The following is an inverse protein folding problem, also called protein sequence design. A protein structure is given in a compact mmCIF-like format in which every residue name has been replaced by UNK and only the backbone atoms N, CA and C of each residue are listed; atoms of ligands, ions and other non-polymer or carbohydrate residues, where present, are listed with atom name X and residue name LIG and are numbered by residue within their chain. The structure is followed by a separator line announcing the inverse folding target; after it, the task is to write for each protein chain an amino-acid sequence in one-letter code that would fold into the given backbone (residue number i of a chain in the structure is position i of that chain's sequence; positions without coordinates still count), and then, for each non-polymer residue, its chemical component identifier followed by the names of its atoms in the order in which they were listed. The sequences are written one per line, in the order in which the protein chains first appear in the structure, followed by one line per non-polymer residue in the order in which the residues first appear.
data_IF_107338993972
#
_entry.id   IF_107338993972
#
_cell.length_a   1.000
_cell.length_b   1.000
_cell.length_c   1.000
_cell.angle_alpha   90.00
_cell.angle_beta   90.00
_cell.angle_gamma   90.00
#
_symmetry.space_group_name_H-M   'P 1'
#
loop_
_entity.id
_entity.type
_entity.pdbx_description
1 polymer ?
#
# COMPACT_ATOMS: atom_id res chain seq x y z
N UNK A 1 -1.90 63.02 18.19
CA UNK A 1 -1.03 61.93 18.68
C UNK A 1 -1.53 61.11 17.78
N UNK A 2 -0.96 60.53 16.36
CA UNK A 2 -1.40 59.19 15.51
C UNK A 2 -0.58 58.24 15.50
N UNK A 3 -0.90 56.96 16.02
CA UNK A 3 0.08 56.15 16.07
C UNK A 3 -0.04 55.32 14.63
N UNK A 4 1.43 55.18 14.18
CA UNK A 4 1.35 54.52 12.93
C UNK A 4 1.05 52.80 12.92
N UNK A 5 0.12 52.60 12.30
CA UNK A 5 -0.05 50.93 11.81
C UNK A 5 0.87 50.70 11.37
N UNK A 6 1.30 49.67 12.21
CA UNK A 6 2.52 48.66 11.92
C UNK A 6 2.36 47.83 10.69
N UNK A 7 2.04 47.64 9.27
CA UNK A 7 2.35 47.00 8.31
C UNK A 7 3.10 45.69 9.18
N UNK A 8 2.27 44.53 9.09
CA UNK A 8 2.80 42.91 8.82
C UNK A 8 3.02 42.73 7.73
N UNK A 9 4.49 42.79 6.97
CA UNK A 9 4.09 42.26 5.40
C UNK A 9 4.86 40.68 5.21
N UNK A 10 4.32 40.05 4.37
CA UNK A 10 3.88 38.76 4.42
C UNK A 10 2.35 38.08 5.06
N UNK A 11 1.21 38.61 3.71
CA UNK A 11 0.50 37.35 3.51
C UNK A 11 0.17 37.15 2.07
N UNK A 12 1.13 36.03 2.26
CA UNK A 12 1.16 35.46 1.19
C UNK A 12 -0.13 34.67 0.65
N UNK A 13 -0.74 34.89 0.09
CA UNK A 13 -2.23 35.09 -0.55
C UNK A 13 -1.85 33.75 -1.70
N UNK A 14 -2.14 32.63 -1.30
CA UNK A 14 -1.83 31.31 -2.44
C UNK A 14 -2.80 31.49 -3.11
N UNK A 15 -2.59 30.95 -4.25
CA UNK A 15 -3.89 30.95 -5.78
C UNK A 15 -4.79 29.55 -5.22
N UNK A 16 -6.15 29.97 -5.36
CA UNK A 16 -7.02 28.64 -5.43
C UNK A 16 -6.11 27.14 -5.96
N UNK A 17 -5.61 27.50 -7.24
CA UNK A 17 -4.31 26.08 -7.90
C UNK A 17 -3.44 25.97 -7.14
N UNK A 18 -3.24 26.07 -5.82
CA UNK A 18 -1.75 26.07 -5.43
C UNK A 18 -2.22 24.70 -4.59
N UNK A 19 -3.44 24.36 -3.92
CA UNK A 19 -4.30 22.93 -3.91
C UNK A 19 -3.49 21.81 -4.28
N UNK A 20 -3.38 22.44 -5.64
CA UNK A 20 -3.24 20.91 -6.51
C UNK A 20 -1.85 20.66 -6.37
N UNK A 21 -0.83 21.61 -6.14
CA UNK A 21 0.40 21.87 -6.03
C UNK A 21 0.80 20.57 -5.25
N UNK A 22 -0.16 21.00 -3.81
CA UNK A 22 0.49 20.41 -2.41
C UNK A 22 -0.19 19.23 -3.06
N UNK A 23 -1.29 18.25 -3.69
CA UNK A 23 -1.87 16.93 -4.04
C UNK A 23 -0.86 16.21 -4.93
N UNK A 24 -0.21 17.19 -5.62
CA UNK A 24 0.62 16.49 -6.88
C UNK A 24 2.44 16.35 -6.02
N UNK A 25 2.52 17.20 -4.98
CA UNK A 25 3.25 16.56 -4.33
C UNK A 25 3.42 15.44 -3.35
N UNK A 26 2.35 15.31 -2.66
CA UNK A 26 1.56 14.13 -1.96
C UNK A 26 1.72 12.89 -3.12
N UNK A 27 1.50 13.01 -4.29
CA UNK A 27 1.18 11.99 -5.10
C UNK A 27 2.66 11.21 -5.67
N UNK A 28 3.57 12.58 -5.71
CA UNK A 28 5.09 11.77 -5.81
C UNK A 28 5.74 11.32 -4.91
N UNK A 29 5.55 12.26 -3.96
CA UNK A 29 5.95 11.25 -2.60
C UNK A 29 5.63 9.82 -2.14
N UNK A 30 3.99 9.83 -2.52
CA UNK A 30 3.93 8.39 -2.30
C UNK A 30 4.33 7.80 -3.68
N UNK A 31 4.70 7.94 -4.65
CA UNK A 31 5.00 7.70 -5.81
C UNK A 31 6.25 6.91 -5.91
N UNK A 32 6.74 7.21 -5.42
CA UNK A 32 8.26 7.87 -5.07
C UNK A 32 8.67 6.60 -4.23
N UNK A 33 8.45 6.63 -3.45
CA UNK A 33 8.37 5.83 -2.04
C UNK A 33 7.84 4.18 -2.79
N UNK A 34 6.57 4.12 -3.04
CA UNK A 34 5.84 3.20 -4.03
C UNK A 34 6.71 2.36 -4.54
N UNK A 35 7.72 3.11 -5.70
CA UNK A 35 8.28 2.56 -6.62
C UNK A 35 9.56 2.04 -5.71
N UNK A 36 10.01 2.33 -4.36
CA UNK A 36 11.01 1.39 -3.55
C UNK A 36 10.05 0.32 -3.01
N UNK A 37 9.28 0.31 -2.40
CA UNK A 37 7.95 -0.74 -1.41
C UNK A 37 7.83 -1.74 -2.36
N UNK A 38 7.10 -1.37 -3.39
CA UNK A 38 6.57 -2.00 -4.37
C UNK A 38 7.27 -3.01 -5.63
N UNK A 39 8.17 -1.71 -6.41
CA UNK A 39 9.55 -2.29 -7.35
C UNK A 39 10.47 -3.05 -6.40
N UNK A 40 11.38 -2.77 -5.67
CA UNK A 40 12.16 -3.83 -5.63
C UNK A 40 11.93 -5.51 -5.07
N UNK A 41 11.24 -5.65 -4.35
CA UNK A 41 10.48 -7.37 -4.66
C UNK A 41 9.79 -7.47 -6.50
N UNK A 42 9.67 -6.87 -7.29
CA UNK A 42 9.97 -6.98 -8.78
C UNK A 42 11.15 -7.53 -9.32
N UNK A 43 12.11 -7.21 -8.38
CA UNK A 43 13.94 -8.06 -8.90
C UNK A 43 13.84 -8.76 -8.46
N UNK A 44 13.20 -9.43 -7.55
CA UNK A 44 13.39 -10.75 -6.59
C UNK A 44 14.28 -11.61 -6.83
N UNK A 45 13.83 -12.06 -8.47
CA UNK A 45 14.80 -12.93 -9.27
C UNK A 45 16.20 -12.85 -9.18
N UNK A 46 16.38 -11.18 -9.83
CA UNK A 46 17.62 -11.01 -9.83
C UNK A 46 18.68 -10.44 -8.17
N UNK A 47 17.37 -10.60 -7.33
CA UNK A 47 18.35 -10.05 -5.49
C UNK A 47 19.18 -11.39 -5.81
N UNK A 48 18.22 -12.86 -5.77
CA UNK A 48 18.53 -13.73 -5.60
C UNK A 48 19.71 -14.30 -6.25
N UNK A 49 19.99 -14.03 -7.86
CA UNK A 49 20.90 -14.40 -8.29
C UNK A 49 22.44 -13.43 -7.77
N UNK A 50 21.93 -12.07 -7.60
CA UNK A 50 22.36 -11.40 -7.56
C UNK A 50 23.37 -11.07 -6.13
N UNK A 51 22.77 -11.49 -5.38
CA UNK A 51 23.44 -11.42 -3.99
C UNK A 51 23.64 -12.67 -2.96
N UNK A 52 23.11 -14.26 -4.31
CA UNK A 52 23.04 -15.25 -3.42
C UNK A 52 22.45 -15.72 -2.83
N UNK A 53 21.12 -15.13 -2.54
CA UNK A 53 20.30 -15.44 -1.72
C UNK A 53 19.23 -17.16 -2.00
N UNK A 54 19.19 -17.57 -0.92
CA UNK A 54 18.00 -18.76 -1.03
C UNK A 54 16.24 -18.16 -1.03
N UNK A 55 16.02 -18.56 -0.75
CA UNK A 55 14.56 -18.43 -1.02
C UNK A 55 13.60 -17.60 0.81
N UNK A 56 14.36 -18.37 1.40
CA UNK A 56 14.03 -18.31 2.66
C UNK A 56 14.51 -16.93 3.12
N UNK A 57 15.91 -16.45 3.09
CA UNK A 57 16.53 -15.06 3.20
C UNK A 57 16.34 -14.00 2.28
N UNK A 58 15.65 -14.32 1.25
CA UNK A 58 15.08 -13.48 0.24
C UNK A 58 13.77 -13.13 0.47
N UNK A 59 13.06 -13.92 1.45
CA UNK A 59 11.73 -13.80 1.99
C UNK A 59 11.71 -13.07 2.91
N UNK A 60 12.78 -13.11 3.85
CA UNK A 60 13.36 -12.11 5.47
C UNK A 60 13.81 -10.67 4.33
N UNK A 61 14.63 -10.93 3.63
CA UNK A 61 14.73 -9.22 3.72
C UNK A 61 13.92 -8.29 2.70
N UNK A 62 12.97 -9.22 2.02
CA UNK A 62 11.79 -8.36 1.46
C UNK A 62 10.51 -7.92 2.31
N UNK A 63 10.25 -8.59 3.24
CA UNK A 63 9.86 -8.58 4.64
C UNK A 63 10.24 -7.52 5.63
N UNK A 64 11.43 -7.38 5.87
CA UNK A 64 12.05 -6.43 6.22
C UNK A 64 11.83 -4.91 6.14
N UNK A 65 11.98 -4.68 4.74
CA UNK A 65 10.86 -3.03 4.56
C UNK A 65 9.47 -2.86 5.21
N UNK A 66 8.74 -3.72 4.90
CA UNK A 66 7.25 -3.99 5.23
C UNK A 66 7.27 -3.99 6.99
N UNK A 67 8.14 -4.58 8.08
CA UNK A 67 8.47 -4.17 9.15
C UNK A 67 8.49 -3.33 10.00
N UNK A 68 9.54 -2.49 8.97
CA UNK A 68 9.81 -0.55 9.26
C UNK A 68 9.32 0.00 8.92
N UNK A 69 8.40 -0.40 7.83
CA UNK A 69 6.78 0.76 8.10
C UNK A 69 6.00 0.60 8.75
N UNK A 70 5.37 -1.12 9.67
CA UNK A 70 4.86 -1.34 10.65
C UNK A 70 4.92 -0.92 11.64
N UNK A 71 6.02 -0.84 11.97
CA UNK A 71 6.96 0.01 13.41
C UNK A 71 6.70 1.23 13.28
N UNK A 72 7.27 2.08 12.36
CA UNK A 72 7.14 3.42 12.00
C UNK A 72 5.97 4.37 11.71
N UNK A 73 5.26 3.44 11.45
CA UNK A 73 3.89 4.28 10.71
C UNK A 73 3.26 5.23 12.13
N UNK A 74 3.02 4.58 13.53
CA UNK A 74 2.32 5.12 14.47
C UNK A 74 3.30 6.22 14.66
N UNK A 75 4.21 6.58 15.15
CA UNK A 75 5.74 7.71 15.52
C UNK A 75 5.82 8.62 14.08
N UNK A 76 5.85 8.49 13.19
CA UNK A 76 5.84 9.42 12.14
C UNK A 76 4.09 9.64 12.33
N UNK A 77 3.17 9.18 12.29
CA UNK A 77 1.84 9.83 12.82
C UNK A 77 1.97 10.72 13.42
N UNK A 78 2.23 10.58 14.64
CA UNK A 78 2.35 11.32 15.63
C UNK A 78 3.23 12.84 15.97
N UNK A 79 4.44 12.29 15.28
CA UNK A 79 5.88 13.71 14.40
C UNK A 79 4.90 14.57 13.51
N UNK A 80 3.98 13.83 13.14
CA UNK A 80 2.97 14.60 11.78
C UNK A 80 2.22 15.72 12.41
N UNK A 81 1.58 15.28 13.67
CA UNK A 81 0.61 15.87 14.21
C UNK A 81 1.07 16.95 14.87
N UNK A 82 2.68 16.65 15.51
CA UNK A 82 3.01 17.54 16.09
C UNK A 82 4.23 19.12 15.16
N UNK A 83 4.75 18.54 14.42
CA UNK A 83 5.67 19.34 13.38
C UNK A 83 4.75 19.51 12.46
N UNK A 84 3.83 19.23 11.88
CA UNK A 84 3.16 19.70 10.45
C UNK A 84 3.70 18.68 9.41
N UNK A 85 3.24 18.83 7.82
CA UNK A 85 3.13 17.78 7.12
C UNK A 85 4.85 18.11 6.13
N UNK A 86 4.84 19.11 6.19
CA UNK A 86 6.12 19.75 4.95
C UNK A 86 7.56 19.04 6.19
N UNK A 87 8.10 19.62 7.45
CA UNK A 87 8.66 18.93 8.08
C UNK A 87 8.71 17.35 7.89
N UNK A 88 7.97 16.63 8.36
CA UNK A 88 7.71 15.03 8.09
C UNK A 88 8.30 14.50 6.97
N UNK A 89 7.78 15.04 5.83
CA UNK A 89 8.13 14.93 4.37
C UNK A 89 8.99 14.85 4.24
N UNK A 90 10.00 16.14 4.38
CA UNK A 90 11.39 16.16 4.05
C UNK A 90 12.18 15.91 5.17
N UNK A 91 12.06 15.30 6.27
CA UNK A 91 12.83 14.34 7.33
C UNK A 91 12.69 12.94 6.60
N UNK A 92 11.63 12.58 6.22
CA UNK A 92 11.18 11.23 6.09
C UNK A 92 11.61 10.40 4.22
N UNK A 93 11.14 11.80 3.77
CA UNK A 93 11.83 11.44 2.11
C UNK A 93 13.69 11.30 2.00
N UNK A 94 13.65 12.67 2.71
CA UNK A 94 15.77 12.89 2.82
C UNK A 94 16.40 12.00 3.16
N UNK A 95 16.01 10.97 4.58
CA UNK A 95 16.53 10.41 5.07
C UNK A 95 16.56 8.84 4.57
N UNK A 96 15.22 9.06 3.73
CA UNK A 96 15.35 7.44 2.77
C UNK A 96 16.09 7.49 1.61
N UNK A 97 16.09 8.53 1.12
CA UNK A 97 17.38 8.65 0.19
C UNK A 97 18.80 8.47 0.65
N UNK A 98 18.66 9.34 1.77
CA UNK A 98 20.28 9.17 2.23
C UNK A 98 20.68 7.16 2.84
N UNK A 99 19.21 6.81 3.06
CA UNK A 99 19.71 5.06 3.32
C UNK A 99 19.85 4.57 1.77
N UNK A 100 18.95 4.73 0.88
CA UNK A 100 19.11 4.08 -0.45
C UNK A 100 21.01 4.75 -0.56
N UNK A 101 21.33 5.97 -0.86
CA UNK A 101 22.37 6.14 -1.52
C UNK A 101 23.42 5.23 -0.43
N UNK A 102 22.97 5.35 0.86
CA UNK A 102 23.84 4.39 1.87
C UNK A 102 23.85 2.48 1.19
N UNK A 103 22.79 2.38 1.01
CA UNK A 103 22.23 1.16 0.41
C UNK A 103 23.61 0.61 -1.09
N UNK A 104 23.22 2.20 -2.28
CA UNK A 104 23.86 1.84 -3.41
C UNK A 104 25.75 1.92 -3.18
N UNK A 105 25.91 2.46 -2.36
CA UNK A 105 27.50 2.70 -1.75
C UNK A 105 28.41 1.08 -1.17
N UNK A 106 27.69 0.58 -0.10
CA UNK A 106 27.65 -0.66 0.67
C UNK A 106 26.94 -1.52 0.88
N UNK A 107 25.68 -1.43 0.15
CA UNK A 107 24.74 -2.76 0.16
C UNK A 107 25.05 -3.13 -1.08
N UNK A 108 25.31 -2.88 -2.24
CA UNK A 108 25.15 -2.93 -3.81
C UNK A 108 26.47 -4.20 -4.15
N UNK A 109 25.90 -5.47 -4.57
CA UNK A 109 26.77 -6.34 -4.90
C UNK A 109 27.75 -5.85 -6.18
N UNK A 110 29.29 -5.85 -6.09
CA UNK A 110 30.42 -5.80 -7.23
C UNK A 110 31.07 -6.73 -7.72
N UNK A 111 31.79 -6.46 -8.40
CA UNK A 111 33.12 -7.57 -9.01
C UNK A 111 33.42 -7.74 -7.64
N UNK A 112 33.68 -9.01 -7.52
CA UNK A 112 34.88 -9.94 -6.36
C UNK A 112 33.97 -9.49 -4.94
N UNK A 113 32.89 -8.93 -4.71
CA UNK A 113 32.11 -8.51 -3.52
C UNK A 113 30.91 -8.97 -3.49
N UNK A 114 30.53 -9.74 -2.53
CA UNK A 114 28.72 -9.83 -2.49
C UNK A 114 28.54 -9.04 -0.87
N UNK A 115 27.92 -8.11 -0.68
CA UNK A 115 27.79 -7.74 1.09
C UNK A 115 26.20 -8.48 1.68
N UNK A 116 27.17 -8.79 2.65
CA UNK A 116 26.55 -9.31 3.54
C UNK A 116 25.37 -9.37 3.69
N UNK A 117 24.52 -10.23 4.07
CA UNK A 117 23.11 -10.50 4.43
C UNK A 117 22.28 -9.25 5.45
N UNK A 118 23.40 -9.18 6.32
CA UNK A 118 23.09 -7.85 7.27
C UNK A 118 22.68 -6.35 6.59
N UNK A 119 24.09 -6.15 5.72
CA UNK A 119 23.85 -4.61 4.83
C UNK A 119 22.33 -4.63 4.03
N UNK A 120 22.05 -5.28 3.67
CA UNK A 120 21.04 -5.52 3.08
C UNK A 120 19.66 -5.69 3.54
N UNK A 121 19.34 -6.24 4.56
CA UNK A 121 18.58 -6.48 5.41
C UNK A 121 18.21 -5.01 6.49
N UNK A 122 18.92 -4.74 6.89
CA UNK A 122 19.01 -3.94 7.89
C UNK A 122 19.09 -2.33 6.83
N UNK A 123 19.51 -2.22 5.75
CA UNK A 123 19.46 -1.02 4.72
C UNK A 123 17.70 -1.23 4.60
N UNK A 124 17.13 -2.61 3.89
CA UNK A 124 16.09 -2.51 3.69
C UNK A 124 14.70 -2.01 4.94
N UNK A 125 15.02 -2.66 5.98
CA UNK A 125 14.50 -2.33 7.10
C UNK A 125 14.66 -0.58 7.72
N UNK A 126 16.13 -0.21 7.13
CA UNK A 126 15.66 1.12 7.47
C UNK A 126 14.77 2.58 6.36
N UNK A 127 14.81 1.51 5.36
CA UNK A 127 14.16 2.28 4.14
C UNK A 127 13.07 2.00 4.73
N UNK A 128 12.28 0.72 4.90
CA UNK A 128 11.41 1.02 5.27
C UNK A 128 10.77 2.21 6.87
N UNK A 129 11.63 1.85 7.71
CA UNK A 129 11.34 2.88 8.78
C UNK A 129 11.15 4.01 8.46
N UNK A 130 12.06 4.75 7.33
CA UNK A 130 12.29 6.00 7.57
C UNK A 130 10.77 6.88 6.08
N UNK A 131 11.05 5.94 5.17
CA UNK A 131 9.95 5.76 3.93
C UNK A 131 8.46 5.49 4.80
N UNK A 132 7.66 5.49 5.98
CA UNK A 132 6.20 5.08 6.50
C UNK A 132 6.27 6.97 6.57
N UNK A 133 7.19 7.53 7.01
CA UNK A 133 6.65 9.03 6.59
C UNK A 133 5.64 9.25 6.00
N UNK A 134 5.68 8.74 4.61
CA UNK A 134 5.44 9.35 3.50
C UNK A 134 3.47 9.51 3.67
N UNK A 135 3.23 8.33 3.82
CA UNK A 135 1.84 8.18 4.15
C UNK A 135 0.31 8.93 4.91
N UNK A 136 1.58 9.56 6.08
CA UNK A 136 0.65 9.91 6.93
C UNK A 136 0.65 11.59 6.87
N UNK A 137 2.11 11.91 6.37
CA UNK A 137 2.07 13.49 6.23
C UNK A 137 1.54 13.77 4.87
N UNK A 138 1.82 13.03 3.82
CA UNK A 138 1.31 13.52 2.40
C UNK A 138 -0.32 12.97 2.48
N UNK A 139 -1.49 12.12 3.67
CA UNK A 139 -3.06 11.86 3.79
C UNK A 139 -3.14 13.25 4.24
N UNK A 140 -2.57 13.94 5.41
CA UNK A 140 -2.86 14.87 6.20
C UNK A 140 -3.10 16.60 5.41
N UNK A 141 -1.59 16.48 4.94
CA UNK A 141 -1.47 17.79 3.76
C UNK A 141 -3.35 17.93 2.49
N UNK A 142 -3.00 16.74 1.67
CA UNK A 142 -4.55 17.06 1.15
C UNK A 142 -5.50 17.12 1.93
N UNK A 143 -5.94 16.59 2.94
CA UNK A 143 -6.79 16.99 4.10
C UNK A 143 -7.10 18.39 4.69
N UNK A 144 -5.72 18.94 5.00
CA UNK A 144 -5.73 20.26 5.48
C UNK A 144 -6.04 21.16 3.92
N UNK A 145 -5.78 21.09 2.76
CA UNK A 145 -6.04 21.96 1.88
C UNK A 145 -7.08 21.87 1.08
N UNK A 146 -7.78 20.63 1.14
CA UNK A 146 -8.98 20.21 0.09
C UNK A 146 -10.36 20.70 1.23
N UNK A 147 -11.47 21.14 0.59
CA UNK A 147 -12.77 21.09 1.49
C UNK A 147 -13.07 20.01 1.07
N UNK A 148 -14.63 19.56 2.50
CA UNK A 148 -15.01 18.54 2.68
C UNK A 148 -15.95 17.89 1.69
N UNK A 149 -16.02 18.12 0.25
CA UNK A 149 -16.69 18.39 -0.69
C UNK A 149 -15.67 17.76 -1.67
N UNK A 150 -14.83 18.08 -1.81
CA UNK A 150 -13.74 17.45 -2.80
C UNK A 150 -12.50 16.58 -2.23
N UNK A 151 -12.22 16.49 -0.64
CA UNK A 151 -11.30 15.29 -0.16
C UNK A 151 -11.59 14.07 -0.84
N UNK A 152 -12.77 13.56 -1.08
CA UNK A 152 -12.75 12.14 -2.15
C UNK A 152 -11.92 12.15 -3.17
N UNK A 153 -12.54 12.74 -4.02
CA UNK A 153 -11.89 13.03 -5.63
C UNK A 153 -9.74 13.13 -5.24
N UNK A 154 -9.28 13.82 -4.26
CA UNK A 154 -8.58 14.42 -4.00
C UNK A 154 -7.32 13.40 -3.01
N UNK A 155 -8.22 12.37 -2.18
CA UNK A 155 -7.85 11.49 -1.62
C UNK A 155 -7.68 9.95 -2.96
N UNK A 156 -8.44 9.75 -3.43
CA UNK A 156 -8.48 8.88 -4.48
C UNK A 156 -7.25 9.02 -5.71
N UNK A 157 -7.07 10.32 -6.03
CA UNK A 157 -5.94 10.72 -6.84
C UNK A 157 -4.86 10.33 -6.05
N UNK A 158 -4.58 10.92 -4.43
CA UNK A 158 -3.66 10.57 -3.91
C UNK A 158 -3.17 9.13 -3.77
N UNK A 159 -4.15 7.80 -3.88
CA UNK A 159 -3.69 6.91 -3.44
C UNK A 159 -3.80 6.13 -4.81
N UNK A 160 -4.05 6.64 -6.10
CA UNK A 160 -3.31 5.86 -7.31
C UNK A 160 -1.66 5.91 -7.54
N UNK A 161 -1.46 7.01 -6.49
CA UNK A 161 -0.05 6.41 -6.67
C UNK A 161 0.90 5.08 -6.07
N UNK A 162 -0.01 4.32 -5.45
CA UNK A 162 0.71 3.20 -4.63
C UNK A 162 1.22 2.17 -5.57
N UNK A 163 0.09 2.24 -6.85
CA UNK A 163 0.16 0.91 -7.94
C UNK A 163 0.57 1.73 -9.32
N UNK A 164 1.03 3.19 -8.93
CA UNK A 164 1.48 4.01 -9.95
C UNK A 164 2.81 3.70 -9.86
N UNK A 165 3.85 3.82 -8.35
CA UNK A 165 4.85 3.39 -8.27
C UNK A 165 5.38 2.26 -8.38
N UNK A 166 4.23 1.27 -8.05
CA UNK A 166 5.05 -0.58 -8.21
C UNK A 166 4.61 -0.93 -9.44
N UNK A 167 4.05 -0.47 -10.53
CA UNK A 167 3.96 -0.28 -12.02
C UNK A 167 5.39 0.69 -12.68
N UNK A 168 5.82 1.95 -12.13
CA UNK A 168 6.81 2.15 -12.36
C UNK A 168 8.01 1.32 -12.06
N UNK A 169 8.28 0.58 -11.14
CA UNK A 169 9.23 -0.26 -9.99
C UNK A 169 9.26 -1.73 -11.01
N UNK A 170 7.79 -1.78 -11.81
CA UNK A 170 7.86 -3.24 -12.27
C UNK A 170 8.18 -3.12 -13.31
N UNK A 171 8.17 -2.37 -14.35
CA UNK A 171 9.22 -1.73 -15.42
C UNK A 171 10.63 -1.36 -15.49
N UNK A 172 10.71 -0.48 -14.91
CA UNK A 172 11.93 0.41 -14.66
C UNK A 172 12.70 -0.40 -13.92
N UNK A 173 12.73 -0.93 -12.69
CA UNK A 173 13.62 -2.08 -11.40
C UNK A 173 14.47 -3.43 -12.08
N UNK A 174 13.72 -3.89 -12.73
CA UNK A 174 14.62 -5.34 -12.95
C UNK A 174 15.10 -4.76 -14.91
N UNK A 175 15.44 -3.66 -15.17
CA UNK A 175 15.76 -3.41 -16.19
C UNK A 175 17.48 -3.04 -15.73
N UNK A 176 17.03 -1.92 -14.59
CA UNK A 176 17.89 -1.16 -14.34
C UNK A 176 19.11 -2.16 -13.42
N UNK A 177 18.49 -3.73 -12.91
CA UNK A 177 19.56 -4.00 -12.07
C UNK A 177 20.03 -4.92 -13.13
N UNK A 178 19.19 -5.35 -13.85
CA UNK A 178 20.07 -5.98 -15.00
C UNK A 178 21.08 -5.73 -15.86
N UNK A 179 21.16 -4.27 -16.33
CA UNK A 179 22.28 -3.58 -17.01
C UNK A 179 22.85 -2.57 -16.50
N UNK A 180 22.76 -2.44 -15.14
CA UNK A 180 23.63 -1.38 -14.48
C UNK A 180 23.61 -1.76 -13.04
N UNK A 181 22.87 -2.96 -12.18
CA UNK A 181 23.68 -3.35 -10.96
C UNK A 181 22.32 -2.49 -9.90
N UNK A 182 22.72 -3.01 -8.96
CA UNK A 182 21.95 -2.77 -7.82
C UNK A 182 22.15 -1.43 -7.24
N UNK A 183 23.52 -0.79 -7.54
CA UNK A 183 23.80 0.05 -7.03
C UNK A 183 23.24 1.44 -7.62
N UNK A 184 23.15 1.18 -8.91
CA UNK A 184 22.03 1.81 -9.54
C UNK A 184 20.75 2.19 -9.65
N UNK A 185 20.13 0.71 -8.82
CA UNK A 185 18.92 1.04 -8.76
C UNK A 185 18.92 1.51 -7.40
N UNK A 186 19.43 1.22 -6.44
CA UNK A 186 19.10 2.41 -5.07
C UNK A 186 19.55 3.80 -5.86
N UNK A 187 20.67 4.29 -5.86
CA UNK A 187 20.63 5.19 -6.62
C UNK A 187 19.34 6.19 -7.28
N UNK A 188 19.29 5.95 -8.46
CA UNK A 188 17.92 5.86 -8.72
C UNK A 188 16.47 6.08 -7.87
N UNK A 189 16.17 5.44 -6.87
CA UNK A 189 15.11 5.19 -5.82
C UNK A 189 15.87 6.45 -5.09
N UNK A 190 17.21 6.53 -4.38
CA UNK A 190 16.86 7.82 -4.05
C UNK A 190 17.00 9.05 -4.23
N UNK A 191 17.18 8.94 -5.80
CA UNK A 191 16.95 10.17 -6.87
C UNK A 191 15.66 10.56 -6.60
N UNK A 192 14.81 9.56 -6.94
CA UNK A 192 13.31 9.89 -7.14
C UNK A 192 12.74 10.33 -5.13
N UNK A 193 13.71 10.07 -4.46
CA UNK A 193 12.92 10.55 -2.91
C UNK A 193 13.98 11.74 -3.00
N UNK A 194 15.07 12.23 -3.34
CA UNK A 194 15.26 13.51 -3.84
C UNK A 194 14.38 14.42 -4.33
N UNK A 195 13.88 14.20 -5.29
CA UNK A 195 13.13 14.86 -6.62
C UNK A 195 11.91 15.29 -5.58
N UNK A 196 11.12 14.18 -4.71
CA UNK A 196 9.76 14.48 -4.28
C UNK A 196 10.09 15.25 -3.43
N UNK A 197 11.23 15.38 -2.25
CA UNK A 197 11.79 16.31 -0.96
C UNK A 197 11.28 17.27 -2.09
N UNK A 198 12.28 17.68 -2.61
CA UNK A 198 12.42 19.19 -3.26
C UNK A 198 10.88 18.85 -3.71
N UNK A 199 10.28 18.42 -4.40
CA UNK A 199 9.16 19.25 -4.70
C UNK A 199 8.08 19.65 -2.78
N UNK A 200 7.92 19.30 -2.31
CA UNK A 200 8.01 19.13 -0.91
C UNK A 200 8.20 19.58 -0.30
N UNK A 201 9.36 20.51 -0.42
CA UNK A 201 10.02 21.17 -0.15
C UNK A 201 9.39 22.91 -0.38
N UNK A 202 9.17 22.56 -2.01
CA UNK A 202 8.60 24.00 -2.66
C UNK A 202 7.37 24.00 -2.83
N UNK A 203 6.47 23.10 -2.49
CA UNK A 203 5.08 23.33 -2.58
C UNK A 203 4.17 22.88 -1.26
N UNK A 204 4.52 22.23 -0.15
CA UNK A 204 3.81 22.09 0.63
C UNK A 204 4.08 23.01 1.67
N UNK A 205 2.81 23.67 1.98
CA UNK A 205 2.61 24.96 2.98
C UNK A 205 1.71 24.87 3.62
N UNK A 206 1.97 25.28 4.59
CA UNK A 206 0.75 25.24 5.78
C UNK A 206 -0.69 26.30 5.48
N UNK A 207 -2.22 25.77 4.64
CA UNK A 207 -2.59 26.66 4.54
C UNK A 207 -2.94 28.05 5.14
N UNK A 208 -3.12 29.00 4.65
CA UNK A 208 -3.56 30.54 5.66
C UNK A 208 -4.55 30.06 6.54
N UNK A 209 -4.48 30.85 7.79
CA UNK A 209 -5.64 30.49 8.33
C UNK A 209 -6.23 31.51 7.93
N UNK A 210 -7.95 30.99 7.68
CA UNK A 210 -8.64 31.63 7.41
C UNK A 210 -8.89 32.55 8.50
N UNK A 211 -8.47 34.16 8.54
CA UNK A 211 -9.58 35.06 9.22
C UNK A 211 -10.74 34.96 9.86
N UNK A 212 -11.42 34.42 10.53
CA UNK A 212 -12.73 33.92 10.81
C UNK A 212 -13.25 33.31 10.35
N UNK A 213 -13.14 32.08 10.31
CA UNK A 213 -13.56 30.57 10.28
C UNK A 213 -13.54 29.96 11.34
N UNK A 214 -14.95 30.22 12.40
CA UNK A 214 -14.51 29.24 13.44
C UNK A 214 -14.32 27.74 12.55
N UNK A 215 -13.42 27.06 13.34
CA UNK A 215 -13.35 25.55 13.13
C UNK A 215 -14.82 24.85 13.50
N UNK A 216 -15.54 25.16 12.71
CA UNK A 216 -16.77 23.72 12.53
C UNK A 216 -16.55 22.86 12.81
N UNK A 217 -16.62 22.48 14.05
CA UNK A 217 -16.33 20.91 14.74
C UNK A 217 -17.63 20.64 14.27
N UNK A 218 -17.92 19.50 13.28
CA UNK A 218 -18.80 18.96 12.40
C UNK A 218 -19.62 18.56 13.69
N UNK A 219 -20.57 19.04 13.71
CA UNK A 219 -21.99 18.98 14.55
C UNK A 219 -22.27 17.53 15.02
N UNK A 220 -21.92 17.01 16.19
CA UNK A 220 -21.97 15.35 16.17
C UNK A 220 -23.19 14.75 16.04
N UNK A 221 -23.24 14.21 14.87
CA UNK A 221 -24.23 12.94 14.62
C UNK A 221 -23.66 12.12 15.65
N UNK A 222 -24.19 11.77 16.92
CA UNK A 222 -23.97 11.30 18.24
C UNK A 222 -22.41 10.15 17.99
N UNK A 223 -21.00 10.52 18.44
CA UNK A 223 -19.84 10.21 18.32
C UNK A 223 -20.38 9.13 18.75
N UNK A 224 -19.88 7.78 18.30
CA UNK A 224 -20.10 6.55 19.19
C UNK A 224 -19.28 6.94 20.60
N UNK A 225 -19.69 5.98 21.25
CA UNK A 225 -19.11 6.50 23.19
C UNK A 225 -17.99 5.62 23.25
N UNK A 226 -17.31 4.91 22.67
CA UNK A 226 -16.28 4.29 22.47
C UNK A 226 -15.20 4.86 21.29
N UNK A 227 -13.70 4.88 21.73
CA UNK A 227 -12.83 5.32 20.61
C UNK A 227 -12.88 4.01 19.49
N UNK A 228 -12.08 4.32 18.58
CA UNK A 228 -11.63 3.21 17.65
C UNK A 228 -11.15 1.80 17.89
N UNK A 229 -10.42 2.39 18.90
CA UNK A 229 -9.63 1.38 19.37
C UNK A 229 -10.04 0.17 20.76
N UNK A 230 -11.17 0.38 20.55
CA UNK A 230 -11.93 0.02 21.81
C UNK A 230 -13.13 -0.75 21.05
N UNK A 231 -13.47 -0.84 19.89
CA UNK A 231 -14.65 -1.01 19.07
C UNK A 231 -14.03 -1.97 18.30
N UNK A 232 -14.96 -3.40 19.08
CA UNK A 232 -14.68 -4.80 18.28
C UNK A 232 -14.80 -4.81 16.99
N UNK A 233 -15.97 -4.20 16.15
CA UNK A 233 -15.83 -3.88 14.63
C UNK A 233 -15.36 -3.15 14.02
N UNK A 234 -14.59 -2.18 14.30
CA UNK A 234 -13.08 -1.79 13.35
C UNK A 234 -12.15 -2.58 14.23
N UNK A 235 -11.95 -3.27 14.79
CA UNK A 235 -10.63 -4.54 14.44
C UNK A 235 -11.12 -5.51 14.00
N UNK A 236 -12.26 -6.00 13.98
CA UNK A 236 -13.04 -6.82 12.86
C UNK A 236 -12.27 -6.66 11.29
N UNK A 237 -12.91 -5.56 10.85
CA UNK A 237 -12.77 -4.93 9.79
C UNK A 237 -10.96 -4.50 9.30
N UNK A 238 -10.03 -4.61 10.57
CA UNK A 238 -8.67 -3.73 10.13
C UNK A 238 -7.93 -5.53 10.12
N UNK A 239 -8.37 -6.10 11.18
CA UNK A 239 -8.20 -7.53 10.79
C UNK A 239 -8.47 -8.17 9.62
N UNK A 240 -9.73 -7.95 8.76
CA UNK A 240 -9.88 -8.73 7.47
C UNK A 240 -9.09 -7.76 6.28
N UNK A 241 -8.42 -6.09 6.17
CA UNK A 241 -8.21 -5.79 5.54
C UNK A 241 -7.06 -6.13 5.84
N UNK A 242 -5.99 -6.38 6.84
CA UNK A 242 -4.72 -7.27 6.94
C UNK A 242 -4.63 -8.17 6.35
N UNK A 243 -5.48 -9.38 7.01
CA UNK A 243 -5.22 -10.88 5.96
C UNK A 243 -5.96 -10.78 4.54
N UNK A 244 -6.68 -9.67 3.93
CA UNK A 244 -6.67 -9.79 2.56
C UNK A 244 -5.32 -9.54 1.70
N UNK A 245 -4.78 -8.70 2.35
CA UNK A 245 -3.42 -8.16 2.15
C UNK A 245 -2.57 -9.30 2.06
N UNK A 246 -2.48 -10.33 2.83
CA UNK A 246 -1.45 -11.35 2.58
C UNK A 246 -1.65 -12.00 1.06
N UNK A 247 -2.88 -12.56 0.43
CA UNK A 247 -2.57 -13.12 -0.99
C UNK A 247 -2.43 -11.69 -1.76
N UNK A 248 -2.24 -10.77 -1.64
CA UNK A 248 -2.26 -9.39 -2.78
C UNK A 248 -0.29 -9.56 -2.51
N UNK A 249 0.12 -9.28 -1.83
CA UNK A 249 1.53 -9.17 -1.11
C UNK A 249 2.38 -10.64 -1.69
N UNK A 250 1.72 -11.74 -1.41
CA UNK A 250 2.13 -13.22 -2.16
C UNK A 250 2.32 -12.65 -3.71
N UNK A 251 1.67 -12.42 -4.34
CA UNK A 251 2.01 -12.06 -5.76
C UNK A 251 3.11 -11.13 -5.72
N UNK A 252 2.88 -9.51 -4.92
CA UNK A 252 3.89 -8.79 -4.80
C UNK A 252 5.16 -9.09 -4.93
N UNK A 253 5.27 -10.18 -3.95
CA UNK A 253 6.92 -10.11 -3.74
C UNK A 253 7.49 -11.68 -3.70
N UNK A 254 6.58 -12.62 -4.02
CA UNK A 254 7.36 -13.91 -5.24
C UNK A 254 6.48 -13.98 -6.35
N UNK A 255 5.38 -13.54 -6.80
CA UNK A 255 4.99 -13.42 -8.38
C UNK A 255 6.16 -13.75 -9.18
N UNK A 256 7.19 -12.99 -9.24
CA UNK A 256 8.41 -12.81 -9.99
C UNK A 256 8.68 -14.27 -9.90
N UNK A 257 9.26 -14.79 -8.86
CA UNK A 257 9.93 -16.13 -8.37
C UNK A 257 9.10 -17.41 -8.99
N UNK A 258 7.63 -17.33 -8.22
CA UNK A 258 6.81 -18.23 -9.48
C UNK A 258 6.95 -18.19 -10.83
N UNK A 259 6.41 -17.32 -11.11
CA UNK A 259 6.58 -17.39 -12.85
C UNK A 259 7.92 -17.41 -13.43
N UNK A 260 8.81 -17.38 -12.86
CA UNK A 260 10.27 -17.40 -13.06
C UNK A 260 10.94 -19.05 -12.88
N UNK A 261 11.21 -19.77 -11.48
CA UNK A 261 11.00 -20.91 -11.16
C UNK A 261 10.53 -21.97 -11.72
N UNK A 262 8.67 -21.79 -11.46
CA UNK A 262 7.66 -22.86 -11.85
C UNK A 262 7.48 -22.53 -13.02
N UNK A 263 6.69 -21.69 -13.53
CA UNK A 263 6.49 -21.03 -14.74
C UNK A 263 7.49 -20.89 -16.02
N UNK A 264 8.58 -21.13 -15.62
CA UNK A 264 9.44 -20.65 -16.89
C UNK A 264 9.53 -19.65 -17.41
N UNK A 265 9.20 -18.53 -17.59
CA UNK A 265 8.93 -17.27 -17.51
C UNK A 265 9.65 -16.73 -17.98
N UNK A 266 10.34 -15.88 -19.25
CA UNK A 266 11.36 -15.16 -19.49
C UNK A 266 10.96 -13.40 -18.34
N UNK A 267 11.78 -12.90 -18.57
CA UNK A 267 11.87 -11.46 -17.72
C UNK A 267 10.97 -10.43 -18.61
N UNK A 268 11.15 -10.69 -19.33
CA UNK A 268 10.02 -9.64 -20.45
C UNK A 268 8.48 -9.94 -19.93
N UNK A 269 7.87 -11.04 -20.01
CA UNK A 269 6.90 -11.41 -19.86
C UNK A 269 6.43 -11.39 -18.13
N UNK A 270 7.43 -11.65 -16.84
CA UNK A 270 7.33 -11.78 -16.10
C UNK A 270 7.21 -9.95 -15.61
N UNK A 271 7.57 -9.39 -16.23
CA UNK A 271 7.62 -7.55 -15.88
C UNK A 271 6.55 -7.23 -16.60
N UNK A 272 5.60 -7.79 -17.99
CA UNK A 272 4.32 -7.65 -18.61
C UNK A 272 3.31 -7.77 -17.66
N UNK A 273 3.36 -9.33 -16.78
CA UNK A 273 2.73 -9.42 -15.94
C UNK A 273 2.13 -8.98 -14.85
N UNK A 274 3.70 -8.25 -14.01
CA UNK A 274 3.75 -7.04 -12.64
C UNK A 274 3.09 -5.99 -13.28
N UNK A 275 3.37 -5.47 -14.23
CA UNK A 275 2.54 -3.79 -14.90
C UNK A 275 1.27 -3.87 -15.53
N UNK A 276 0.97 -5.57 -15.78
CA UNK A 276 -0.57 -5.69 -15.71
C UNK A 276 -1.44 -5.87 -14.58
N UNK A 277 -0.61 -6.32 -13.65
CA UNK A 277 -1.61 -6.51 -11.96
C UNK A 277 -1.44 -5.00 -11.44
N UNK A 278 -0.39 -4.13 -11.74
CA UNK A 278 -0.50 -2.75 -11.14
C UNK A 278 -0.79 -1.74 -11.54
N UNK A 279 -1.77 -1.76 -13.00
CA UNK A 279 -2.19 -0.92 -13.57
C UNK A 279 -4.06 -1.50 -13.34
N UNK A 280 -3.70 -2.69 -14.12
CA UNK A 280 -4.59 -3.00 -13.33
C UNK A 280 -5.61 -2.97 -12.04
N UNK A 281 -4.66 -2.63 -10.93
CA UNK A 281 -4.82 -2.42 -9.36
C UNK A 281 -5.59 -0.81 -9.09
N UNK A 282 -4.82 -0.11 -10.37
CA UNK A 282 -5.17 1.22 -10.09
C UNK A 282 -6.33 1.69 -10.87
N UNK A 283 -6.71 0.76 -12.15
CA UNK A 283 -7.80 1.27 -12.99
C UNK A 283 -8.64 0.46 -11.85
N UNK A 284 -8.69 -0.12 -11.25
CA UNK A 284 -10.27 -1.34 -10.21
C UNK A 284 -9.89 -0.41 -9.08
N UNK A 285 -9.36 0.48 -8.85
CA UNK A 285 -9.03 1.25 -7.28
C UNK A 285 -10.31 1.79 -7.99
N UNK A 286 -10.45 2.97 -8.67
CA UNK A 286 -11.17 3.87 -9.07
C UNK A 286 -12.32 3.41 -9.54
N UNK A 287 -12.79 2.81 -10.58
CA UNK A 287 -13.78 1.77 -10.71
C UNK A 287 -14.68 1.59 -9.90
N UNK A 288 -14.22 0.69 -8.85
CA UNK A 288 -14.84 0.01 -7.77
C UNK A 288 -15.23 1.60 -6.51
N UNK A 289 -14.81 1.93 -6.41
CA UNK A 289 -14.97 3.37 -5.92
C UNK A 289 -16.04 3.78 -6.13
N UNK A 290 -16.07 4.96 -7.52
CA UNK A 290 -17.16 5.01 -8.16
C UNK A 290 -18.53 4.16 -7.83
N UNK A 291 -18.17 3.08 -8.37
CA UNK A 291 -19.38 2.00 -8.48
C UNK A 291 -20.48 1.84 -6.91
N UNK A 292 -19.20 1.28 -6.06
CA UNK A 292 -19.90 0.91 -4.78
C UNK A 292 -20.04 2.61 -4.23
N UNK A 293 -19.94 3.59 -4.89
CA UNK A 293 -20.70 4.92 -4.35
C UNK A 293 -21.84 4.98 -4.57
N UNK A 294 -22.00 5.44 -5.91
CA UNK A 294 -23.51 5.17 -6.80
C UNK A 294 -24.28 3.94 -6.53
N UNK A 295 -23.93 2.81 -6.22
CA UNK A 295 -24.70 1.57 -5.62
C UNK A 295 -25.57 1.64 -4.54
N UNK A 296 -24.25 2.15 -3.38
CA UNK A 296 -24.74 2.16 -1.86
C UNK A 296 -24.21 0.35 -1.46
N UNK A 297 -23.60 -0.05 -1.90
CA UNK A 297 -23.16 -1.19 -1.82
C UNK A 297 -22.17 -2.20 -1.70
N UNK A 298 -21.08 -1.55 -1.20
CA UNK A 298 -20.16 -1.65 -0.52
C UNK A 298 -19.91 -3.35 0.07
N UNK A 299 -20.56 -3.27 1.44
CA UNK A 299 -20.19 -4.59 1.92
C UNK A 299 -20.36 -5.53 0.98
N UNK A 300 -21.41 -5.47 0.04
CA UNK A 300 -21.75 -6.60 -1.29
C UNK A 300 -20.53 -6.23 -2.01
N UNK A 301 -19.57 -5.83 -2.57
CA UNK A 301 -18.76 -5.77 -3.43
C UNK A 301 -17.31 -6.51 -2.49
N UNK A 302 -17.37 -5.71 -1.13
CA UNK A 302 -16.04 -6.56 -0.60
C UNK A 302 -16.37 -7.97 -0.27
N UNK A 303 -17.68 -8.39 -0.09
CA UNK A 303 -17.71 -10.21 -0.26
C UNK A 303 -17.48 -10.88 -1.64
N UNK A 304 -17.76 -9.93 -2.60
CA UNK A 304 -17.88 -10.31 -4.08
C UNK A 304 -16.60 -10.57 -4.15
N UNK A 305 -15.68 -9.66 -4.00
CA UNK A 305 -14.16 -9.42 -4.23
C UNK A 305 -13.11 -10.31 -3.45
N UNK A 306 -13.87 -10.66 -2.57
CA UNK A 306 -12.99 -11.74 -1.62
C UNK A 306 -13.25 -12.99 -2.05
N UNK A 307 -14.69 -13.49 -2.63
CA UNK A 307 -15.03 -14.85 -3.27
C UNK A 307 -14.17 -14.88 -4.33
N UNK A 308 -14.30 -13.86 -5.19
CA UNK A 308 -13.52 -14.17 -6.30
C UNK A 308 -12.39 -14.44 -6.12
N UNK A 309 -11.71 -13.68 -5.19
CA UNK A 309 -10.34 -13.93 -4.68
C UNK A 309 -9.70 -15.22 -4.28
N UNK A 310 -11.16 -15.95 -3.43
CA UNK A 310 -11.07 -17.09 -3.09
C UNK A 310 -10.55 -18.10 -4.43
N UNK A 311 -12.07 -17.69 -5.20
CA UNK A 311 -11.86 -19.17 -6.38
C UNK A 311 -10.64 -19.15 -6.96
N UNK A 312 -10.02 -17.58 -7.35
CA UNK A 312 -9.07 -17.46 -8.09
C UNK A 312 -7.64 -17.85 -7.99
N UNK A 313 -7.47 -18.08 -6.32
CA UNK A 313 -6.11 -18.55 -5.69
C UNK A 313 -6.29 -19.88 -5.89
N UNK A 314 -7.67 -19.94 -5.21
CA UNK A 314 -7.74 -22.08 -5.63
C UNK A 314 -7.42 -22.57 -6.96
N UNK A 315 -7.97 -22.19 -7.82
CA UNK A 315 -7.96 -21.97 -9.22
C UNK A 315 -6.29 -22.18 -9.96
N UNK A 316 -6.00 -21.32 -9.35
CA UNK A 316 -3.99 -21.14 -9.38
C UNK A 316 -3.67 -22.00 -8.90
N UNK A 317 -4.10 -22.74 -7.10
CA UNK A 317 -3.37 -23.86 -6.75
C UNK A 317 -3.46 -25.15 -7.48
N UNK A 318 -4.55 -24.79 -8.17
CA UNK A 318 -5.31 -26.48 -8.47
C UNK A 318 -4.42 -26.86 -9.95
N UNK A 319 -4.30 -25.22 -10.38
CA UNK A 319 -3.38 -25.22 -12.05
C UNK A 319 -2.31 -25.65 -11.66
N UNK A 320 -1.29 -25.65 -10.55
CA UNK A 320 0.03 -24.87 -10.15
C UNK A 320 -0.03 -26.70 -9.98
N UNK A 321 -0.92 -27.31 -9.18
CA UNK A 321 -0.71 -29.02 -8.71
C UNK A 321 -0.80 -29.57 -10.25
N UNK A 322 -1.82 -29.21 -10.92
CA UNK A 322 -1.87 -30.20 -12.19
C UNK A 322 -0.68 -30.20 -13.20
N UNK A 323 -0.21 -28.68 -13.22
CA UNK A 323 1.21 -28.43 -13.50
C UNK A 323 2.38 -29.75 -13.52
N UNK A 324 2.55 -29.81 -12.09
CA UNK A 324 3.62 -30.19 -11.77
C UNK A 324 5.19 -30.04 -12.17
N UNK A 325 5.32 -30.83 -12.55
CA UNK A 325 7.07 -30.67 -13.06
C UNK A 325 6.64 -30.49 -14.62
N UNK A 326 5.49 -30.78 -15.38
CA UNK A 326 5.76 -30.41 -16.83
C UNK A 326 4.91 -28.86 -16.98
N UNK A 327 5.34 -28.14 -15.76
CA UNK A 327 5.09 -26.64 -16.43
C UNK A 327 5.68 -26.30 -17.21
N UNK A 328 7.16 -26.81 -17.26
CA UNK A 328 7.78 -26.19 -18.68
C UNK A 328 7.65 -27.30 -20.02
N UNK A 329 7.23 -28.12 -20.40
CA UNK A 329 6.90 -28.63 -21.18
C UNK A 329 5.52 -27.70 -22.08
N UNK A 330 4.78 -27.56 -21.49
CA UNK A 330 3.84 -27.16 -22.46
C UNK A 330 3.09 -25.44 -22.08
N UNK A 331 3.34 -24.46 -23.63
CA UNK A 331 3.40 -23.49 -23.70
C UNK A 331 2.24 -23.31 -23.43
N UNK A 332 1.12 -23.54 -23.20
CA UNK A 332 -0.22 -23.57 -22.60
C UNK A 332 -0.52 -23.09 -21.29
N UNK A 333 0.54 -24.77 -20.25
CA UNK A 333 0.08 -24.29 -19.39
C UNK A 333 0.83 -22.66 -18.55
N UNK A 334 2.29 -22.51 -19.08
CA UNK A 334 2.59 -21.44 -19.20
C UNK A 334 2.06 -20.31 -19.09
N UNK A 335 1.03 -19.93 -20.11
CA UNK A 335 -0.20 -19.23 -20.78
C UNK A 335 -0.74 -19.18 -19.44
N UNK A 336 -1.57 -19.94 -18.97
CA UNK A 336 -2.68 -20.19 -18.19
C UNK A 336 -2.12 -20.14 -16.98
N UNK A 337 -0.85 -20.33 -16.20
CA UNK A 337 -0.11 -19.65 -15.05
C UNK A 337 -0.40 -17.94 -14.94
N UNK A 338 0.47 -17.31 -16.06
CA UNK A 338 0.57 -15.93 -16.40
C UNK A 338 -0.91 -15.54 -16.73
N UNK A 339 -1.34 -15.89 -17.06
CA UNK A 339 -2.52 -15.16 -16.99
C UNK A 339 -3.62 -15.32 -16.01
N UNK A 340 -3.61 -16.50 -15.55
CA UNK A 340 -4.40 -16.63 -13.63
C UNK A 340 -3.67 -16.11 -12.31
N UNK A 341 -2.29 -15.94 -12.68
CA UNK A 341 -1.74 -14.95 -11.69
C UNK A 341 -1.68 -13.58 -11.75
N UNK A 342 -1.95 -12.64 -12.71
CA UNK A 342 -2.14 -11.63 -13.10
C UNK A 342 -3.34 -11.52 -13.04
N UNK A 343 -4.68 -11.89 -13.17
CA UNK A 343 -5.84 -12.14 -13.28
C UNK A 343 -6.18 -11.81 -11.73
N UNK A 344 -5.67 -12.88 -10.92
CA UNK A 344 -5.91 -13.07 -9.72
C UNK A 344 -4.98 -11.81 -8.54
N UNK A 345 -3.69 -11.29 -9.22
CA UNK A 345 -3.12 -10.16 -8.76
C UNK A 345 -4.14 -8.59 -9.09
N UNK A 346 -4.66 -8.86 -9.92
CA UNK A 346 -5.49 -7.49 -10.40
C UNK A 346 -6.74 -7.32 -9.12
N UNK A 347 -7.27 -8.45 -9.29
CA UNK A 347 -9.05 -8.87 -8.36
C UNK A 347 -8.39 -8.61 -6.63
N UNK A 348 -7.26 -9.27 -6.24
CA UNK A 348 -6.97 -9.12 -5.10
C UNK A 348 -6.66 -7.68 -4.69
N UNK A 349 -6.04 -6.79 -5.73
CA UNK A 349 -5.72 -5.21 -5.39
C UNK A 349 -7.17 -4.43 -5.57
N UNK A 350 -8.19 -5.02 -5.60
CA UNK A 350 -9.19 -4.21 -6.33
C UNK A 350 -10.02 -3.65 -4.68
N UNK A 351 -10.14 -4.05 -3.57
CA UNK A 351 -10.84 -3.73 -2.13
C UNK A 351 -10.14 -2.89 -1.46
N UNK A 352 -9.17 -2.08 -1.39
CA UNK A 352 -8.68 -1.37 -0.88
C UNK A 352 -9.31 -0.05 -0.57
N UNK A 353 -10.02 0.94 -1.76
CA UNK A 353 -10.58 2.16 -1.66
C UNK A 353 -12.02 1.53 -1.21
N UNK A 354 -12.65 0.55 -1.02
CA UNK A 354 -13.50 0.47 -0.99
C UNK A 354 -13.97 -0.07 0.61
N UNK A 355 -12.51 -0.76 1.33
CA UNK A 355 -12.71 -1.30 2.25
C UNK A 355 -12.09 -0.11 3.40
N UNK A 356 -11.17 0.98 3.42
CA UNK A 356 -11.01 1.49 3.52
C UNK A 356 -12.14 2.84 4.01
N UNK A 357 -12.70 2.95 2.86
CA UNK A 357 -13.96 4.01 2.81
C UNK A 357 -14.96 3.36 4.14
N UNK A 358 -15.15 2.29 4.16
CA UNK A 358 -16.05 1.36 5.02
C UNK A 358 -15.38 1.51 6.03
N UNK A 359 -14.29 1.38 6.77
CA UNK A 359 -13.65 1.33 7.87
C UNK A 359 -13.73 2.88 8.31
N UNK A 360 -13.41 3.83 7.72
CA UNK A 360 -13.68 5.50 7.82
C UNK A 360 -15.07 5.60 8.26
N UNK A 361 -16.10 4.66 7.51
CA UNK A 361 -17.38 5.23 7.47
C UNK A 361 -17.71 4.86 8.92
N UNK A 362 -17.54 3.89 9.41
CA UNK A 362 -17.55 3.06 10.50
C UNK A 362 -16.99 4.08 12.01
N UNK A 363 -15.95 4.19 11.68
CA UNK A 363 -15.01 5.09 13.09
C UNK A 363 -15.47 6.05 13.03
N UNK A 364 -16.56 6.96 12.35
CA UNK A 364 -16.99 8.40 11.87
C UNK A 364 -16.15 9.36 11.49
N UNK A 365 -16.49 10.71 11.03
CA UNK A 365 -15.10 11.72 10.58
C UNK A 365 -14.10 11.86 11.51
N UNK A 366 -14.50 11.81 12.90
CA UNK A 366 -13.21 12.69 13.98
C UNK A 366 -12.58 11.67 14.06
N UNK A 367 -12.64 10.46 13.94
CA UNK A 367 -11.76 8.84 14.32
C UNK A 367 -11.23 8.38 13.24
N UNK A 368 -11.24 9.06 11.96
CA UNK A 368 -10.94 8.16 11.08
C UNK A 368 -9.71 7.96 10.35
N UNK A 369 -8.78 8.74 10.72
CA UNK A 369 -6.92 8.95 11.16
C UNK A 369 -6.46 7.96 11.74
N UNK A 370 -7.26 7.37 13.12
CA UNK A 370 -6.98 6.73 13.94
C UNK A 370 -7.38 5.20 12.93
N UNK A 371 -8.59 4.80 12.62
CA UNK A 371 -9.27 3.58 12.23
C UNK A 371 -8.01 3.20 11.11
N UNK A 372 -7.85 4.47 10.18
CA UNK A 372 -7.08 3.98 9.25
C UNK A 372 -5.47 3.40 8.78
N UNK A 373 -5.09 4.47 10.48
CA UNK A 373 -3.65 4.18 10.70
C UNK A 373 -3.63 2.97 11.49
N UNK A 374 -4.48 2.31 12.26
CA UNK A 374 -4.81 0.55 12.76
C UNK A 374 -4.89 -0.40 11.22
N UNK A 375 -5.36 -0.11 10.58
CA UNK A 375 -5.46 -0.80 9.20
C UNK A 375 -3.99 -0.72 8.49
N UNK A 376 -3.50 0.73 8.60
CA UNK A 376 -2.27 0.78 8.14
C UNK A 376 -1.26 0.06 8.42
N UNK A 377 -1.11 -0.30 10.00
CA UNK A 377 -0.20 -0.93 10.55
C UNK A 377 -0.31 -2.46 10.24
N UNK A 378 -1.65 -2.48 10.09
CA UNK A 378 -2.07 -4.57 9.97
C UNK A 378 -1.60 -4.57 8.88
N UNK A 379 -1.89 -4.12 7.53
CA UNK A 379 -1.50 -4.18 6.52
C UNK A 379 0.27 -4.70 6.46
N UNK A 380 0.86 -3.40 6.89
CA UNK A 380 2.40 -3.83 6.56
C UNK A 380 2.87 -4.49 7.69
N UNK A 381 2.33 -4.99 8.72
CA UNK A 381 2.11 -6.32 9.28
C UNK A 381 2.03 -7.43 8.76
N UNK A 382 1.55 -7.42 8.04
CA UNK A 382 0.93 -8.68 6.69
C UNK A 382 1.74 -8.72 5.84
N UNK A 383 2.51 -7.17 5.33
CA UNK A 383 3.60 -7.08 4.18
C UNK A 383 5.09 -7.75 4.94
N UNK A 384 5.35 -7.90 6.18
CA UNK A 384 6.26 -8.47 6.84
C UNK A 384 6.18 -10.09 6.54
N UNK A 385 5.25 -10.98 7.38
CA UNK A 385 4.47 -11.75 7.65
C UNK A 385 4.73 -12.80 6.40
N UNK A 386 4.12 -12.16 5.00
CA UNK A 386 3.68 -12.91 4.36
C UNK A 386 5.10 -13.19 3.42
N UNK A 387 5.81 -12.50 2.68
CA UNK A 387 6.98 -13.13 2.20
C UNK A 387 8.55 -13.67 3.35
N UNK A 388 8.34 -14.06 4.25
CA UNK A 388 8.57 -14.43 5.52
C UNK A 388 7.82 -16.07 5.56
N UNK A 389 6.64 -16.19 5.24
CA UNK A 389 6.20 -17.06 5.24
C UNK A 389 6.20 -18.07 4.14
N UNK A 390 6.18 -17.66 2.61
CA UNK A 390 6.01 -18.05 2.15
C UNK A 390 7.45 -19.32 1.57
N UNK A 391 8.63 -19.20 1.69
CA UNK A 391 9.56 -19.83 1.86
C UNK A 391 9.73 -21.14 2.46
N UNK A 392 8.65 -21.37 4.03
CA UNK A 392 7.94 -21.98 4.80
C UNK A 392 7.26 -22.89 4.24
N UNK A 393 6.14 -22.38 3.27
CA UNK A 393 4.98 -23.14 2.29
C UNK A 393 5.26 -23.80 1.75
N UNK A 394 6.66 -23.39 0.65
CA UNK A 394 7.22 -23.92 -0.21
C UNK A 394 7.92 -25.14 0.26
N UNK A 395 8.61 -25.20 1.17
CA UNK A 395 9.14 -26.54 1.58
C UNK A 395 8.25 -27.67 1.94
N UNK A 396 7.36 -27.18 2.68
CA UNK A 396 6.11 -28.27 2.43
C UNK A 396 5.84 -29.02 1.30
N UNK A 397 4.88 -28.17 0.36
CA UNK A 397 4.13 -28.93 -1.22
C UNK A 397 4.41 -27.72 -2.15
N UNK A 398 5.62 -27.33 -2.24
CA UNK A 398 5.78 -25.97 -2.89
C UNK A 398 4.91 -25.06 -3.43
N UNK A 399 4.72 -24.64 -4.64
CA UNK A 399 4.02 -23.42 -5.01
C UNK A 399 2.32 -23.93 -5.29
N UNK A 400 1.68 -24.65 -5.02
CA UNK A 400 0.39 -25.41 -4.59
C UNK A 400 -0.28 -24.80 -3.43
N UNK A 401 0.94 -24.97 -2.33
CA UNK A 401 0.50 -24.56 -1.06
C UNK A 401 0.09 -23.08 -0.62
N UNK A 402 1.09 -22.54 -1.41
CA UNK A 402 1.15 -21.14 -1.22
C UNK A 402 0.02 -20.07 -1.51
N UNK A 403 -0.77 -21.00 -2.90
CA UNK A 403 -1.70 -20.41 -3.59
C UNK A 403 -3.16 -20.60 -2.91
N UNK A 404 -2.98 -22.06 -2.62
CA UNK A 404 -3.69 -22.56 -1.94
C UNK A 404 -4.07 -21.48 0.17
N UNK A 405 -2.79 -21.32 0.42
CA UNK A 405 -3.50 -20.55 2.00
C UNK A 405 -3.23 -18.99 1.57
N UNK A 406 -3.16 -18.65 0.42
CA UNK A 406 -3.59 -17.04 -0.41
C UNK A 406 -5.04 -17.39 -0.22
N UNK A 407 -5.59 -18.37 -0.93
CA UNK A 407 -7.34 -18.76 -1.10
C UNK A 407 -7.82 -18.75 0.42
N UNK A 408 -6.91 -19.20 1.38
CA UNK A 408 -7.41 -19.52 2.63
C UNK A 408 -7.30 -18.31 3.29
N UNK A 409 -6.98 -17.03 3.55
CA UNK A 409 -6.36 -15.93 3.96
C UNK A 409 -7.93 -15.18 3.47
N UNK A 410 -8.17 -15.19 1.92
CA UNK A 410 -9.01 -14.63 1.58
C UNK A 410 -10.42 -14.65 1.93
N UNK A 411 -10.64 -16.24 2.20
CA UNK A 411 -11.97 -16.56 2.85
C UNK A 411 -12.28 -16.61 4.01
N UNK A 412 -11.12 -16.10 4.90
CA UNK A 412 -11.08 -15.94 6.30
C UNK A 412 -11.24 -14.51 6.43
N UNK A 413 -11.05 -13.95 5.99
CA UNK A 413 -11.16 -12.19 5.42
C UNK A 413 -12.63 -11.89 5.18
N UNK A 414 -13.42 -12.79 4.31
CA UNK A 414 -14.53 -12.40 3.82
C UNK A 414 -15.67 -11.92 5.11
N UNK A 415 -15.83 -12.71 5.66
CA UNK A 415 -16.65 -12.53 7.22
C UNK A 415 -16.37 -11.27 7.87
N UNK A 416 -14.91 -11.15 7.91
CA UNK A 416 -14.57 -10.15 8.99
C UNK A 416 -14.40 -8.58 8.12
N UNK A 417 -14.85 -8.36 6.74
CA UNK A 417 -14.82 -7.45 5.82
C UNK A 417 -16.12 -6.42 5.97
N UNK A 418 -17.01 -7.25 6.42
CA UNK A 418 -18.57 -7.24 6.51
C UNK A 418 -19.09 -6.59 7.66
N UNK A 419 -19.30 -5.40 8.48
CA UNK A 419 -19.79 -5.00 9.45
C UNK A 419 -21.53 -5.49 9.62
N UNK A 420 -21.39 -6.49 10.68
CA UNK A 420 -22.69 -7.09 11.11
C UNK A 420 -23.54 -5.53 12.07
N UNK A 421 -25.01 -5.62 10.41
CA UNK A 421 -25.48 -4.82 11.85
C UNK A 421 -25.73 -4.89 13.68
N UNK A 422 -25.51 -3.21 13.96
CA UNK A 422 -25.83 -3.90 15.55
C UNK A 422 -26.76 -4.61 16.28
N UNK A 423 -26.93 -5.36 16.78
CA UNK A 423 -27.76 -6.18 17.21
C UNK A 423 -28.90 -5.03 18.08
N UNK A 424 -28.86 -3.82 18.43
CA UNK A 424 -29.66 -2.81 18.56
C UNK A 424 -31.00 -2.55 16.87
N UNK A 425 -30.16 -2.36 15.88
CA UNK A 425 -30.65 -1.98 14.05
C UNK A 425 -31.22 -3.16 14.21
N UNK A 426 -30.59 -4.64 14.57
CA UNK A 426 -31.72 -5.67 14.30
C UNK A 426 -32.64 -6.04 15.21
N UNK A 427 -32.70 -5.39 16.72
CA UNK A 427 -34.07 -5.37 16.94
C UNK A 427 -35.07 -4.40 16.32
N UNK A 428 -34.38 -3.18 16.25
CA UNK A 428 -35.15 -2.17 15.63
C UNK A 428 -35.74 -2.47 14.53
N UNK A 429 -35.15 -2.69 13.17
CA UNK A 429 -35.55 -3.53 12.03
C UNK A 429 -36.59 -4.42 11.84
N UNK A 430 -36.46 -5.49 13.35
CA UNK A 430 -37.55 -6.47 14.08
C UNK A 430 -38.54 -6.17 14.24
N UNK A 431 -38.49 -4.96 15.08
CA UNK A 431 -39.95 -4.19 15.43
C UNK A 431 -40.96 -3.72 14.93
N UNK A 432 -40.15 -2.96 13.82
CA UNK A 432 -40.99 -1.87 12.29
C UNK A 432 -41.08 -3.22 11.26
N UNK A 433 -41.11 -4.39 11.15
CA UNK A 433 -41.31 -5.21 10.44
C UNK A 433 -42.67 -5.66 11.50
N UNK A 434 -42.72 -6.38 12.70
CA UNK A 434 -44.02 -6.55 13.75
C UNK A 434 -44.66 -5.47 13.43
N UNK A 435 -44.63 -4.61 13.38
CA UNK A 435 -45.90 -3.47 13.30
C UNK A 435 -46.09 -3.38 11.72
N UNK A 436 -45.50 -3.52 10.62
CA UNK A 436 -46.52 -3.67 9.71
C UNK A 436 -46.82 -4.77 9.21
N UNK A 437 -47.04 -5.98 9.87
CA UNK A 437 -48.24 -7.15 9.62
C UNK A 437 -49.60 -7.18 11.07
#
# INVERSE_FOLDING_TARGET
MTHPLSTHPFSSSFTPRHRWKVLAAGVAANAAFSVAFSGIPMTAVLMRTGYQLDNATLGLVLGLMGLGIAVSELPWGLLTDRWSDRPVLLAGLGSTALALVAMALWAAPAAGHIPGLGWLGSGLLLVGLLGGSVNGASGRAVMTWFDASERGLAMSIRQTAVPMGGGIGALVLPFVALHFGFAALYGLLALLCALSAAMSWAWVHEPPIAAGGDKAVPTAAAAPKSGPLRDARVWRIVAGIGILCAPQFAVLSFGTVFLHDFGHAGLATITATMVFVQVGAMVMRVWSGRWTDRKRNRPAYLRACSGLTVVLFAGLAALALAAGTHAADSPALRIALVVLLGVSGVCVSAWHGVAYTELATLAGASRAGTALGMANTSVFLVCFVTPFSIPHLLALQGWPIVWLAASACALVAMPLLVARPAAADQKLAKTALSRST
#
